data_IF_810994541932
#
_entry.id   IF_810994541932
#
_cell.length_a   1.000
_cell.length_b   1.000
_cell.length_c   1.000
_cell.angle_alpha   90.00
_cell.angle_beta   90.00
_cell.angle_gamma   90.00
#
_symmetry.space_group_name_H-M   'P 1'
#
loop_
_entity.id
_entity.type
_entity.pdbx_description
1 polymer ?
#
# COMPACT_ATOMS: atom_id res chain seq x y z
N UNK A 1 -65.05 -28.77 -40.25
CA UNK A 1 -64.64 -26.97 -41.04
C UNK A 1 -64.72 -25.76 -40.18
N UNK A 2 -63.17 -25.18 -40.73
CA UNK A 2 -63.05 -24.31 -40.04
C UNK A 2 -63.22 -23.62 -39.33
N UNK A 3 -61.82 -22.89 -37.95
CA UNK A 3 -61.53 -22.26 -37.31
C UNK A 3 -62.62 -21.73 -35.88
N UNK A 4 -61.63 -21.46 -35.36
CA UNK A 4 -60.61 -20.37 -35.02
C UNK A 4 -59.80 -20.29 -33.10
N UNK A 5 -58.10 -20.05 -33.80
CA UNK A 5 -57.24 -20.32 -32.28
C UNK A 5 -57.44 -18.71 -31.57
N UNK A 6 -57.24 -18.99 -30.37
CA UNK A 6 -56.95 -17.71 -29.86
C UNK A 6 -55.74 -18.02 -28.82
N UNK A 7 -54.61 -17.68 -29.46
CA UNK A 7 -53.13 -17.43 -28.64
C UNK A 7 -53.57 -16.30 -27.67
N UNK A 8 -53.20 -16.86 -26.36
CA UNK A 8 -52.52 -15.50 -25.54
C UNK A 8 -51.19 -15.65 -25.37
N UNK A 9 -50.76 -14.48 -25.74
CA UNK A 9 -49.53 -13.52 -25.51
C UNK A 9 -49.24 -13.31 -23.98
N UNK A 10 -48.57 -14.33 -23.36
CA UNK A 10 -47.72 -13.90 -22.48
C UNK A 10 -46.57 -12.51 -22.22
N UNK A 11 -46.63 -11.26 -21.91
CA UNK A 11 -45.70 -10.17 -22.06
C UNK A 11 -45.13 -10.54 -20.26
N UNK A 12 -43.48 -11.07 -20.57
CA UNK A 12 -42.53 -11.41 -19.78
C UNK A 12 -42.23 -9.76 -19.60
N UNK A 13 -42.39 -9.11 -18.33
CA UNK A 13 -41.99 -7.61 -17.88
C UNK A 13 -40.48 -8.12 -17.55
N UNK A 14 -39.64 -7.78 -17.99
CA UNK A 14 -38.04 -7.72 -17.44
C UNK A 14 -37.63 -6.38 -16.66
N UNK A 15 -38.69 -6.46 -15.52
CA UNK A 15 -37.49 -5.43 -14.16
C UNK A 15 -36.69 -5.17 -14.76
N UNK A 16 -36.01 -4.46 -15.30
CA UNK A 16 -34.01 -4.04 -15.06
C UNK A 16 -34.19 -3.18 -13.71
N UNK A 17 -33.41 -3.56 -12.92
CA UNK A 17 -32.91 -3.11 -11.81
C UNK A 17 -31.84 -2.17 -12.54
N UNK A 18 -31.85 -0.69 -12.43
CA UNK A 18 -31.13 0.05 -12.97
C UNK A 18 -30.44 0.22 -11.99
N UNK A 19 -29.75 -0.12 -10.96
CA UNK A 19 -29.09 0.39 -10.04
C UNK A 19 -27.88 1.45 -10.48
N UNK A 20 -28.12 2.63 -9.67
CA UNK A 20 -27.71 3.77 -10.33
C UNK A 20 -25.67 3.93 -9.58
N UNK A 21 -25.33 4.10 -10.94
CA UNK A 21 -23.99 3.75 -11.11
C UNK A 21 -23.41 5.37 -10.19
N UNK A 22 -23.33 5.04 -8.94
CA UNK A 22 -22.73 5.99 -8.23
C UNK A 22 -21.36 6.39 -8.56
N UNK A 23 -21.44 7.18 -9.59
CA UNK A 23 -19.68 7.90 -9.86
C UNK A 23 -18.70 8.50 -8.69
N UNK A 24 -18.43 7.76 -8.19
CA UNK A 24 -17.21 7.95 -7.16
C UNK A 24 -16.80 9.04 -7.73
N UNK A 25 -17.18 10.60 -6.85
CA UNK A 25 -16.76 11.83 -7.38
C UNK A 25 -15.27 11.99 -6.52
N UNK A 26 -14.07 11.27 -7.35
CA UNK A 26 -12.70 11.46 -6.38
C UNK A 26 -12.64 12.79 -6.49
N UNK A 27 -11.96 13.36 -5.09
CA UNK A 27 -12.10 14.69 -4.65
C UNK A 27 -10.79 14.55 -5.34
N UNK A 28 -10.61 15.81 -6.08
CA UNK A 28 -9.12 16.44 -6.79
C UNK A 28 -8.05 16.38 -5.85
N UNK A 29 -7.89 16.53 -4.72
CA UNK A 29 -7.03 16.35 -3.46
C UNK A 29 -7.05 14.90 -3.40
N UNK A 30 -7.62 13.86 -3.96
CA UNK A 30 -7.44 12.41 -3.80
C UNK A 30 -6.53 11.68 -4.72
N UNK A 31 -5.94 12.65 -5.61
CA UNK A 31 -5.22 12.32 -6.70
C UNK A 31 -3.81 11.69 -6.46
N UNK A 32 -3.33 11.13 -7.14
CA UNK A 32 -1.74 10.88 -6.75
C UNK A 32 -1.00 11.24 -7.59
N UNK A 33 0.25 11.90 -7.13
CA UNK A 33 1.55 13.03 -8.04
C UNK A 33 2.13 12.67 -6.96
N UNK A 34 3.89 12.66 -7.91
CA UNK A 34 5.34 13.24 -6.78
C UNK A 34 5.49 14.05 -7.85
N UNK A 35 6.04 15.01 -7.49
CA UNK A 35 6.72 16.13 -7.99
C UNK A 35 8.52 15.76 -7.62
N UNK A 36 9.42 15.46 -8.39
CA UNK A 36 10.56 15.08 -8.43
C UNK A 36 11.37 16.42 -8.45
N UNK A 37 12.55 16.89 -7.81
CA UNK A 37 13.17 17.78 -7.67
C UNK A 37 15.13 17.18 -7.72
N UNK A 38 15.47 18.25 -8.47
CA UNK A 38 17.50 17.75 -9.09
C UNK A 38 18.08 18.42 -7.84
N UNK A 39 17.38 18.83 -6.64
CA UNK A 39 17.92 19.50 -5.83
C UNK A 39 17.15 19.10 -4.43
N UNK A 40 18.11 18.96 -2.99
CA UNK A 40 17.31 19.18 -2.10
C UNK A 40 16.38 20.62 -1.36
N UNK A 41 15.11 20.00 -0.48
CA UNK A 41 14.61 20.99 -0.49
C UNK A 41 13.93 21.45 -1.02
N UNK A 42 12.89 20.71 -2.34
CA UNK A 42 12.25 21.20 -3.64
C UNK A 42 12.58 22.04 -4.23
N UNK A 43 14.27 21.72 -4.67
CA UNK A 43 14.29 23.29 -5.65
C UNK A 43 15.08 22.68 -6.90
N UNK A 44 15.79 23.35 -7.54
CA UNK A 44 16.74 23.03 -9.01
C UNK A 44 15.08 22.35 -10.03
N UNK A 45 14.93 21.92 -10.81
CA UNK A 45 14.81 21.10 -11.93
C UNK A 45 13.92 20.33 -11.65
N UNK A 46 12.38 20.25 -12.09
CA UNK A 46 11.50 19.55 -11.05
C UNK A 46 10.84 18.88 -12.48
N UNK A 47 10.37 17.73 -12.31
CA UNK A 47 9.12 16.73 -13.09
C UNK A 47 8.27 16.85 -12.41
N UNK A 48 7.05 16.44 -12.59
CA UNK A 48 5.89 15.89 -12.34
C UNK A 48 5.33 14.36 -12.76
N UNK A 49 5.41 13.67 -11.96
CA UNK A 49 4.71 12.27 -12.15
C UNK A 49 3.53 11.87 -11.24
N UNK A 50 2.64 11.23 -12.76
CA UNK A 50 1.40 10.51 -12.28
C UNK A 50 1.20 9.29 -12.78
N UNK A 51 2.13 8.72 -13.32
CA UNK A 51 2.47 7.35 -13.85
C UNK A 51 3.53 6.95 -13.96
N UNK A 52 3.30 5.45 -13.82
CA UNK A 52 5.00 4.77 -14.06
C UNK A 52 5.76 5.27 -14.99
N UNK A 53 7.21 5.18 -14.54
CA UNK A 53 8.07 5.59 -15.20
C UNK A 53 9.49 4.61 -15.14
N UNK A 54 9.14 3.52 -15.88
CA UNK A 54 10.13 2.68 -16.23
C UNK A 54 11.86 2.84 -16.26
N UNK A 55 12.04 4.34 -17.15
CA UNK A 55 13.64 4.56 -17.07
C UNK A 55 13.19 6.22 -17.17
N UNK A 56 13.94 6.80 -16.15
CA UNK A 56 13.74 8.04 -15.79
C UNK A 56 14.55 8.36 -16.78
N UNK A 57 16.02 8.37 -17.77
CA UNK A 57 16.22 8.95 -18.86
C UNK A 57 15.46 9.68 -19.97
N UNK A 58 14.46 9.31 -19.94
CA UNK A 58 13.06 9.46 -20.72
C UNK A 58 12.79 10.81 -20.64
N UNK A 59 12.27 11.23 -19.29
CA UNK A 59 11.96 12.52 -18.85
C UNK A 59 12.90 13.32 -18.48
N UNK A 60 14.18 12.87 -18.44
CA UNK A 60 15.62 13.51 -18.14
C UNK A 60 15.86 14.29 -16.45
N UNK A 61 15.07 13.29 -15.93
CA UNK A 61 15.36 12.65 -14.75
C UNK A 61 16.06 11.67 -13.90
N UNK A 62 17.09 10.86 -14.83
CA UNK A 62 17.92 9.92 -14.53
C UNK A 62 18.78 10.52 -13.50
N UNK A 63 19.53 9.53 -12.42
CA UNK A 63 20.45 10.43 -11.70
C UNK A 63 20.38 11.55 -10.79
N UNK A 64 19.02 12.24 -10.55
CA UNK A 64 18.94 13.73 -10.06
C UNK A 64 17.87 13.99 -9.29
N UNK A 65 16.98 13.07 -8.79
CA UNK A 65 16.15 13.10 -7.88
C UNK A 65 16.71 13.03 -6.42
N UNK A 66 16.40 14.24 -6.16
CA UNK A 66 17.04 14.58 -4.43
C UNK A 66 16.11 15.20 -3.62
N UNK A 67 15.23 15.72 -3.88
CA UNK A 67 13.96 15.88 -3.19
C UNK A 67 12.30 15.87 -3.56
N UNK A 68 11.29 15.44 -3.24
CA UNK A 68 10.07 15.20 -3.67
C UNK A 68 9.09 16.10 -2.68
N UNK A 69 7.87 16.32 -3.66
CA UNK A 69 6.84 16.85 -3.30
C UNK A 69 5.70 15.64 -3.43
N UNK A 70 4.90 15.75 -3.19
CA UNK A 70 3.61 14.77 -3.33
C UNK A 70 2.61 14.15 -2.54
N UNK A 71 1.61 13.11 -3.21
CA UNK A 71 0.46 12.35 -2.49
C UNK A 71 0.47 11.28 -2.83
N UNK A 72 0.94 9.97 -2.18
CA UNK A 72 0.61 8.64 -2.09
C UNK A 72 2.27 7.98 -1.72
N UNK A 73 2.01 6.93 -2.12
CA UNK A 73 3.40 5.90 -2.15
C UNK A 73 4.05 5.58 -3.19
N UNK A 74 5.29 6.30 -2.96
CA UNK A 74 6.21 6.34 -4.42
C UNK A 74 7.39 5.51 -4.06
N UNK A 75 8.01 4.79 -5.20
CA UNK A 75 9.04 3.75 -4.74
C UNK A 75 10.02 4.58 -6.52
N UNK A 76 11.11 4.79 -5.78
CA UNK A 76 12.48 5.37 -6.93
C UNK A 76 13.11 4.38 -6.68
N UNK A 77 13.72 3.47 -7.75
CA UNK A 77 15.21 2.55 -8.06
C UNK A 77 16.32 2.98 -8.47
N UNK A 78 17.12 2.25 -8.38
CA UNK A 78 18.28 2.68 -9.10
C UNK A 78 18.64 1.82 -10.26
N UNK A 79 17.70 1.55 -10.76
CA UNK A 79 17.90 0.82 -11.65
C UNK A 79 16.05 1.37 -12.75
N UNK A 80 16.66 0.53 -13.93
CA UNK A 80 15.37 0.99 -15.17
C UNK A 80 14.48 -0.70 -14.43
N UNK A 81 13.09 -0.26 -14.85
CA UNK A 81 12.36 -1.37 -14.68
C UNK A 81 11.91 -2.10 -13.73
N UNK A 82 12.33 -1.11 -12.76
CA UNK A 82 11.77 -1.26 -11.19
C UNK A 82 12.53 -2.29 -10.67
N UNK A 83 13.64 -2.40 -11.14
CA UNK A 83 14.95 -3.60 -9.88
C UNK A 83 15.91 -2.40 -9.15
N UNK A 84 16.54 -3.13 -8.15
CA UNK A 84 17.35 -2.59 -7.69
C UNK A 84 18.75 -3.01 -7.04
N UNK A 85 19.71 -2.77 -7.42
CA UNK A 85 21.06 -3.14 -6.82
C UNK A 85 21.25 -2.58 -5.41
N UNK A 86 20.70 -1.44 -4.60
CA UNK A 86 20.36 -1.37 -3.19
C UNK A 86 19.21 -1.33 -2.90
N UNK A 87 19.10 -0.67 -1.75
CA UNK A 87 17.74 -0.15 -0.69
C UNK A 87 17.07 0.81 -1.87
N UNK A 88 15.51 0.13 -1.48
CA UNK A 88 14.37 1.29 -2.43
C UNK A 88 14.46 2.26 -1.68
N UNK A 89 13.77 3.54 -2.29
CA UNK A 89 13.49 4.89 -1.68
C UNK A 89 12.15 4.98 -1.69
N UNK A 90 11.50 4.94 -0.70
CA UNK A 90 10.35 4.96 -0.57
C UNK A 90 9.53 6.23 0.21
N UNK A 91 8.53 6.99 -0.91
CA UNK A 91 8.00 8.21 -0.16
C UNK A 91 6.57 8.36 -0.34
N UNK A 92 6.06 8.42 0.95
CA UNK A 92 5.05 7.89 1.60
C UNK A 92 4.07 9.47 2.25
N UNK A 93 3.62 10.15 1.79
CA UNK A 93 2.90 11.22 1.88
C UNK A 93 1.34 11.86 1.39
N UNK A 94 0.63 12.79 2.44
CA UNK A 94 -0.58 13.28 1.58
C UNK A 94 -0.32 15.14 1.72
N UNK A 95 -0.25 15.51 0.18
CA UNK A 95 0.08 16.73 0.03
C UNK A 95 1.55 17.20 0.68
N UNK A 96 2.63 16.28 0.96
CA UNK A 96 4.10 16.36 2.14
C UNK A 96 5.14 17.01 0.76
N UNK A 97 6.15 16.92 1.30
CA UNK A 97 7.34 17.37 0.82
C UNK A 97 8.33 16.95 1.70
N UNK A 98 9.84 16.74 1.10
CA UNK A 98 10.48 16.01 1.61
C UNK A 98 12.03 15.86 1.16
N UNK A 99 13.04 15.62 1.61
CA UNK A 99 14.54 15.61 1.22
C UNK A 99 14.48 14.27 1.20
N UNK A 100 15.21 13.45 0.54
CA UNK A 100 15.30 12.05 0.22
C UNK A 100 16.54 11.70 1.06
N UNK A 101 16.65 10.68 1.96
CA UNK A 101 18.27 10.90 2.68
C UNK A 101 19.37 9.98 1.74
N UNK A 102 20.71 10.41 2.03
CA UNK A 102 21.61 10.98 1.38
C UNK A 102 22.32 9.78 0.35
N UNK A 103 21.73 8.42 0.39
CA UNK A 103 22.10 7.56 -0.16
C UNK A 103 20.90 6.94 -1.29
N UNK A 104 19.92 7.83 -1.36
CA UNK A 104 18.92 7.82 -2.25
C UNK A 104 19.12 9.01 -3.04
N UNK A 105 20.28 10.11 -3.16
CA UNK A 105 20.55 10.91 -3.53
C UNK A 105 21.24 10.53 -5.01
N UNK A 106 20.77 11.19 -6.00
CA UNK A 106 21.49 11.26 -7.46
C UNK A 106 21.49 9.58 -7.86
N UNK A 107 20.66 8.66 -7.81
CA UNK A 107 20.49 7.49 -8.05
C UNK A 107 19.20 6.81 -8.46
N UNK A 108 18.32 7.45 -8.63
CA UNK A 108 17.36 6.96 -9.43
C UNK A 108 17.31 7.31 -10.73
N UNK A 109 16.52 6.00 -11.44
CA UNK A 109 16.54 5.62 -12.69
C UNK A 109 14.95 4.86 -12.96
N UNK A 110 14.46 4.29 -11.96
CA UNK A 110 13.14 4.12 -12.36
C UNK A 110 12.09 4.47 -11.39
N UNK A 111 11.03 4.82 -11.21
CA UNK A 111 9.97 4.82 -10.42
C UNK A 111 8.47 4.29 -10.85
N UNK A 112 7.94 4.20 -10.06
CA UNK A 112 6.41 3.89 -9.67
C UNK A 112 5.54 3.97 -8.46
N UNK A 113 4.39 3.70 -8.33
CA UNK A 113 3.29 4.03 -7.17
C UNK A 113 2.90 2.58 -6.34
N UNK A 114 2.45 2.49 -5.56
CA UNK A 114 1.79 1.42 -5.03
C UNK A 114 0.72 2.07 -4.55
N UNK A 115 -0.68 0.89 -4.67
CA UNK A 115 -1.92 1.81 -4.44
C UNK A 115 -2.60 1.73 -5.62
N UNK A 116 -3.69 1.97 -5.60
CA UNK A 116 -5.07 1.94 -6.61
C UNK A 116 -4.83 3.00 -7.72
N UNK A 117 -4.90 2.97 -9.11
CA UNK A 117 -4.74 4.30 -10.15
C UNK A 117 -6.14 5.13 -9.94
N UNK A 118 -6.62 5.04 -9.22
CA UNK A 118 -8.35 5.72 -9.23
C UNK A 118 -8.20 6.39 -8.28
N UNK A 119 -7.53 6.20 -6.90
CA UNK A 119 -7.91 6.96 -5.75
C UNK A 119 -7.06 6.30 -4.46
N UNK A 120 -6.33 7.46 -3.86
CA UNK A 120 -5.23 7.17 -2.73
C UNK A 120 -5.10 6.12 -1.67
N UNK A 121 -6.33 6.24 -0.89
CA UNK A 121 -7.04 5.37 0.05
C UNK A 121 -7.75 3.84 -0.51
N UNK A 122 -7.56 4.12 -2.08
CA UNK A 122 -8.87 2.45 -2.33
C UNK A 122 -8.06 1.36 -2.11
N UNK A 123 -8.91 0.43 -1.19
CA UNK A 123 -8.73 -0.91 -1.14
C UNK A 123 -7.75 -1.58 -2.82
N UNK A 124 -6.55 -1.77 -2.48
CA UNK A 124 -5.94 -2.12 -3.62
C UNK A 124 -3.96 -3.05 -2.90
N UNK A 125 -3.68 -3.95 -3.41
CA UNK A 125 -3.07 -4.81 -3.42
C UNK A 125 -1.78 -4.59 -4.34
N UNK A 126 -0.65 -4.35 -4.28
CA UNK A 126 0.56 -4.81 -4.85
C UNK A 126 1.44 -6.01 -4.65
N UNK A 127 1.38 -6.90 -5.79
CA UNK A 127 2.88 -8.57 -5.53
C UNK A 127 3.82 -7.79 -6.46
N UNK A 128 4.82 -8.27 -5.19
CA UNK A 128 6.22 -8.01 -6.39
C UNK A 128 6.76 -9.35 -6.29
N UNK A 129 7.85 -9.49 -7.41
CA UNK A 129 8.68 -10.73 -7.41
C UNK A 129 9.61 -10.87 -6.42
N UNK A 130 9.99 -9.51 -6.70
CA UNK A 130 11.41 -9.31 -5.95
C UNK A 130 10.96 -9.32 -3.64
N UNK A 131 12.11 -9.40 -3.28
CA UNK A 131 12.09 -8.74 -1.92
C UNK A 131 12.09 -7.32 -1.83
N UNK A 132 12.07 -6.12 -1.00
CA UNK A 132 12.15 -5.09 -0.69
C UNK A 132 10.80 -4.02 -2.56
N UNK A 133 10.34 -4.62 -2.49
CA UNK A 133 9.53 -4.36 -3.08
C UNK A 133 9.71 -3.63 -4.78
N UNK A 134 10.60 -4.62 -5.02
CA UNK A 134 11.56 -4.69 -6.54
C UNK A 134 10.90 -5.68 -7.94
N UNK A 135 11.04 -5.28 -9.02
CA UNK A 135 10.86 -6.47 -10.38
C UNK A 135 9.44 -6.21 -10.50
N UNK A 136 9.07 -7.10 -11.56
CA UNK A 136 7.69 -7.26 -11.71
C UNK A 136 6.35 -7.20 -10.72
N UNK A 137 5.28 -6.89 -11.11
CA UNK A 137 4.18 -6.67 -10.61
C UNK A 137 2.98 -7.31 -10.90
N UNK A 138 2.15 -7.89 -10.04
CA UNK A 138 0.78 -8.52 -9.99
C UNK A 138 0.24 -7.34 -9.30
N UNK A 139 -0.46 -6.49 -9.58
CA UNK A 139 -1.86 -5.62 -8.66
C UNK A 139 -3.42 -6.09 -9.09
N UNK A 140 -3.89 -5.38 -7.96
CA UNK A 140 -5.68 -5.35 -8.40
C UNK A 140 -6.48 -4.75 -6.96
N UNK A 141 -7.48 -4.78 -7.38
CA UNK A 141 -8.79 -4.56 -6.28
C UNK A 141 -9.63 -5.38 -6.21
N UNK A 142 -9.75 -6.34 -6.85
CA UNK A 142 -10.49 -7.54 -6.84
C UNK A 142 -9.95 -9.08 -6.44
N UNK A 143 -10.58 -9.75 -6.19
CA UNK A 143 -10.38 -11.49 -5.71
C UNK A 143 -9.55 -11.94 -7.08
N UNK A 144 -8.45 -12.89 -6.41
CA UNK A 144 -7.48 -13.42 -7.47
C UNK A 144 -7.53 -14.52 -6.81
N UNK A 145 -8.64 -15.66 -7.96
CA UNK A 145 -8.08 -17.13 -7.48
C UNK A 145 -6.89 -17.88 -7.98
N UNK A 146 -6.27 -16.83 -8.87
CA UNK A 146 -5.32 -17.42 -9.02
C UNK A 146 -4.69 -15.91 -9.64
N UNK A 147 -2.78 -16.12 -9.85
CA UNK A 147 -1.65 -15.14 -10.18
C UNK A 147 -1.36 -15.43 -11.27
N UNK A 148 -1.85 -16.72 -12.04
CA UNK A 148 -1.24 -16.43 -13.47
C UNK A 148 0.33 -16.93 -13.45
N UNK A 149 0.77 -16.05 -14.28
CA UNK A 149 2.21 -15.85 -14.36
C UNK A 149 3.23 -15.78 -13.17
N UNK A 150 2.36 -15.10 -12.18
CA UNK A 150 3.14 -14.88 -11.15
C UNK A 150 2.82 -15.52 -9.75
N UNK A 151 2.22 -16.89 -9.81
CA UNK A 151 1.79 -17.94 -9.09
C UNK A 151 3.66 -18.23 -8.45
N UNK A 152 3.52 -18.59 -6.87
CA UNK A 152 5.01 -19.05 -6.69
C UNK A 152 6.03 -17.74 -6.93
N UNK A 153 5.92 -16.94 -7.00
CA UNK A 153 7.18 -16.06 -7.56
C UNK A 153 7.09 -14.53 -6.74
N UNK A 154 5.91 -14.48 -5.93
CA UNK A 154 5.62 -13.43 -4.94
C UNK A 154 6.58 -13.15 -3.83
N UNK A 155 7.74 -12.08 -3.65
CA UNK A 155 8.96 -11.87 -2.46
C UNK A 155 7.92 -10.56 -1.68
N UNK A 156 7.62 -9.91 -2.08
CA UNK A 156 7.37 -8.76 -1.17
C UNK A 156 6.00 -8.13 -1.66
N UNK A 157 4.96 -7.09 -0.68
CA UNK A 157 3.66 -6.88 -1.25
C UNK A 157 3.56 -5.13 -0.20
N UNK A 158 2.55 -4.69 -0.71
CA UNK A 158 1.69 -3.17 -0.31
C UNK A 158 0.52 -3.88 -0.67
N UNK A 159 0.00 -3.18 1.04
CA UNK A 159 -1.28 -3.11 0.99
C UNK A 159 -1.84 -1.66 1.06
N UNK A 160 -2.66 -1.21 0.29
CA UNK A 160 -3.59 0.38 0.77
C UNK A 160 -5.03 -0.10 0.90
N UNK A 161 -5.38 0.82 1.45
CA UNK A 161 -6.86 1.36 1.88
C UNK A 161 -7.44 0.72 3.26
N UNK A 162 -8.50 0.91 3.67
CA UNK A 162 -9.02 0.27 4.85
C UNK A 162 -9.55 -1.17 5.14
N UNK A 163 -9.61 -1.70 3.92
CA UNK A 163 -10.05 -3.44 3.65
C UNK A 163 -8.75 -4.44 3.99
N UNK A 164 -8.60 -5.03 5.07
CA UNK A 164 -7.99 -6.60 4.55
C UNK A 164 -8.25 -7.03 3.15
N UNK A 165 -7.09 -7.75 3.56
CA UNK A 165 -6.54 -8.83 2.39
C UNK A 165 -6.04 -10.04 2.59
N UNK A 166 -6.57 -11.20 2.24
CA UNK A 166 -6.37 -12.51 2.69
C UNK A 166 -5.01 -13.44 1.62
N UNK A 167 -3.71 -13.03 1.71
CA UNK A 167 -3.19 -13.63 1.21
C UNK A 167 -2.71 -15.68 1.13
N UNK A 168 -3.10 -16.22 0.34
CA UNK A 168 -3.09 -17.89 -0.03
C UNK A 168 -1.91 -18.55 -0.48
N UNK A 169 -1.50 -19.24 0.24
CA UNK A 169 -0.48 -20.29 -0.21
C UNK A 169 -1.74 -21.66 -1.55
N UNK A 170 -2.50 -21.42 -1.55
CA UNK A 170 -2.86 -22.22 -2.07
C UNK A 170 -3.89 -21.76 -3.57
N UNK A 171 -4.08 -21.88 -4.49
CA UNK A 171 -5.12 -21.60 -5.69
C UNK A 171 -6.79 -21.29 -4.81
N UNK A 172 -7.71 -21.31 -5.36
CA UNK A 172 -8.72 -21.02 -5.12
C UNK A 172 -9.27 -20.64 -3.67
N UNK A 173 -8.39 -19.75 -3.26
CA UNK A 173 -8.38 -19.30 -1.62
C UNK A 173 -8.43 -20.36 -0.63
N UNK A 174 -7.62 -21.24 -1.19
CA UNK A 174 -6.84 -22.42 -0.40
C UNK A 174 -5.62 -22.55 0.23
N UNK A 175 -5.64 -23.57 1.29
CA UNK A 175 -4.50 -23.77 1.45
C UNK A 175 -3.78 -22.78 3.19
N UNK A 176 -3.21 -22.25 4.04
CA UNK A 176 -2.59 -21.60 4.93
C UNK A 176 -2.40 -20.13 3.99
N UNK A 177 -2.92 -19.36 4.80
CA UNK A 177 -3.46 -17.93 4.63
C UNK A 177 -3.07 -17.05 6.23
N UNK A 178 -2.45 -15.62 5.64
CA UNK A 178 -2.33 -14.51 6.36
C UNK A 178 -3.30 -13.49 5.84
N UNK A 179 -4.34 -13.14 7.06
CA UNK A 179 -4.75 -11.27 6.60
C UNK A 179 -3.86 -10.25 7.29
N UNK A 180 -3.80 -9.57 6.01
CA UNK A 180 -2.95 -8.24 6.59
C UNK A 180 -3.66 -7.09 6.18
N UNK A 181 -3.81 -6.30 7.39
CA UNK A 181 -4.36 -4.77 7.29
C UNK A 181 -3.06 -3.79 6.55
N UNK A 182 -3.77 -2.91 6.10
CA UNK A 182 -2.99 -1.62 6.46
C UNK A 182 -2.72 -1.26 8.34
N UNK A 183 -1.14 -0.52 8.28
CA UNK A 183 -1.02 -0.25 9.70
C UNK A 183 -0.30 1.08 10.02
N UNK A 184 -0.12 1.81 8.64
CA UNK A 184 0.30 3.01 8.58
C UNK A 184 -1.10 3.70 8.01
N UNK A 185 -1.33 4.95 9.20
CA UNK A 185 -2.16 6.17 8.12
C UNK A 185 -1.69 7.47 8.54
N UNK A 186 -1.73 8.19 7.23
CA UNK A 186 -1.07 9.63 6.86
C UNK A 186 -2.34 9.97 6.09
N UNK A 187 -2.70 11.53 7.00
CA UNK A 187 -4.24 12.48 6.69
C UNK A 187 -3.33 13.45 6.57
N UNK A 188 -4.11 14.44 5.59
CA UNK A 188 -4.09 15.95 5.21
C UNK A 188 -5.15 16.44 4.73
N UNK A 189 -5.58 17.48 5.52
CA UNK A 189 -6.63 18.02 4.46
C UNK A 189 -8.07 17.23 4.55
N UNK A 190 -8.46 16.25 5.13
CA UNK A 190 -9.30 14.96 5.14
C UNK A 190 -9.25 14.23 3.29
N UNK A 191 -7.97 14.09 3.09
CA UNK A 191 -7.64 13.12 2.59
C UNK A 191 -6.76 12.10 3.49
N UNK A 192 -6.95 10.66 3.27
CA UNK A 192 -6.33 9.77 4.05
C UNK A 192 -5.55 8.86 2.81
N UNK A 193 -4.35 8.01 3.55
CA UNK A 193 -3.47 7.46 2.83
C UNK A 193 -3.62 6.24 3.85
N UNK A 194 -4.04 5.48 4.13
CA UNK A 194 -3.89 3.74 4.90
C UNK A 194 -2.93 2.87 3.57
N UNK A 195 -2.15 2.37 4.96
CA UNK A 195 -1.28 1.11 3.30
C UNK A 195 -0.68 0.08 4.76
N UNK A 196 0.21 -0.44 4.12
CA UNK A 196 1.42 -1.21 4.98
C UNK A 196 2.49 -1.93 3.68
N UNK A 197 3.45 -1.40 4.05
CA UNK A 197 4.53 -2.42 3.20
C UNK A 197 5.40 -3.77 3.87
N UNK A 198 5.45 -4.62 3.43
CA UNK A 198 5.64 -6.44 3.49
C UNK A 198 7.23 -6.36 2.61
N UNK A 199 8.62 -6.00 3.17
CA UNK A 199 8.94 -6.19 2.03
C UNK A 199 9.88 -7.51 2.25
N UNK A 200 9.49 -8.26 2.91
CA UNK A 200 9.45 -10.26 2.64
C UNK A 200 8.10 -10.77 3.46
N UNK A 201 8.18 -11.52 2.72
CA UNK A 201 7.01 -11.93 3.55
C UNK A 201 7.30 -13.34 4.31
N UNK A 202 8.10 -13.30 4.85
CA UNK A 202 9.15 -14.10 6.00
C UNK A 202 8.10 -13.01 7.51
N UNK A 203 8.14 -12.11 7.19
CA UNK A 203 7.83 -10.45 7.91
C UNK A 203 6.65 -10.94 8.54
N UNK A 204 5.52 -11.80 7.54
CA UNK A 204 4.07 -12.09 7.53
C UNK A 204 4.23 -13.21 8.24
N UNK A 205 5.15 -14.09 8.32
CA UNK A 205 5.33 -15.70 8.47
C UNK A 205 4.30 -16.59 7.14
N UNK A 206 4.74 -16.05 5.99
CA UNK A 206 4.61 -16.87 4.95
C UNK A 206 6.10 -17.00 4.22
N UNK A 207 6.23 -18.22 3.70
CA UNK A 207 7.33 -18.70 3.08
C UNK A 207 7.27 -18.17 1.76
N UNK A 208 8.92 -17.23 1.56
CA UNK A 208 8.88 -16.73 0.09
C UNK A 208 8.40 -17.59 -0.97
N UNK A 209 7.59 -17.41 -2.27
CA UNK A 209 7.24 -17.63 -3.31
C UNK A 209 6.35 -18.83 -2.96
N UNK A 210 5.30 -18.53 -1.67
CA UNK A 210 4.04 -19.48 -1.92
C UNK A 210 2.98 -18.62 -1.91
N UNK A 211 2.42 -17.26 -2.27
CA UNK A 211 1.15 -16.72 -2.34
C UNK A 211 1.02 -16.99 -3.79
N UNK A 212 0.00 -17.70 -4.13
CA UNK A 212 -1.05 -18.17 -5.35
C UNK A 212 -2.59 -17.75 -5.32
N UNK A 213 -3.30 -17.08 -4.65
CA UNK A 213 -4.39 -16.06 -4.66
C UNK A 213 -4.41 -15.32 -3.64
N UNK A 214 -5.52 -14.52 -3.69
CA UNK A 214 -5.60 -13.25 -3.02
C UNK A 214 -7.15 -12.71 -3.02
N UNK A 215 -7.71 -12.82 -1.60
CA UNK A 215 -9.25 -12.39 -1.23
C UNK A 215 -9.23 -11.04 -0.25
N UNK A 216 -10.27 -10.03 -0.99
CA UNK A 216 -10.78 -9.07 0.04
C UNK A 216 -11.64 -9.82 1.38
N UNK A 217 -11.11 -9.01 2.26
CA UNK A 217 -11.40 -9.02 3.50
C UNK A 217 -10.58 -10.21 4.43
N UNK A 218 -10.78 -10.18 5.77
CA UNK A 218 -9.56 -11.38 6.82
C UNK A 218 -10.39 -12.51 6.75
N UNK A 219 -9.97 -13.66 6.38
CA UNK A 219 -10.37 -14.73 6.55
C UNK A 219 -9.66 -16.35 6.82
N UNK A 220 -8.60 -15.72 7.55
CA UNK A 220 -7.52 -16.11 7.62
C UNK A 220 -7.61 -15.83 9.63
N UNK A 221 -6.50 -17.32 9.99
CA UNK A 221 -6.68 -16.92 11.39
C UNK A 221 -5.11 -16.01 12.23
N UNK A 222 -4.37 -15.80 11.31
CA UNK A 222 -3.24 -15.24 11.43
C UNK A 222 -3.49 -13.47 10.46
N UNK A 223 -3.11 -12.80 11.56
CA UNK A 223 -3.40 -11.42 11.61
C UNK A 223 -2.40 -10.47 11.41
N UNK A 224 -1.73 -9.87 10.62
CA UNK A 224 -1.04 -8.85 10.37
C UNK A 224 -1.84 -7.39 10.11
N UNK A 225 -1.10 -6.35 10.85
CA UNK A 225 -1.57 -5.19 11.00
C UNK A 225 -2.95 -5.20 12.15
N UNK A 226 -3.44 -3.77 11.74
CA UNK A 226 -4.58 -3.93 12.64
C UNK A 226 -5.70 -3.03 11.76
N UNK A 227 -6.95 -3.38 11.81
CA UNK A 227 -8.06 -2.04 11.44
C UNK A 227 -7.75 -0.89 12.38
N UNK A 228 -7.57 -0.53 11.10
CA UNK A 228 -7.44 1.35 11.54
C UNK A 228 -9.24 1.97 11.78
N UNK A 229 -9.06 2.00 13.02
CA UNK A 229 -10.15 2.42 13.77
C UNK A 229 -10.86 3.37 13.05
N UNK A 230 -11.68 4.10 12.13
CA UNK A 230 -12.22 5.26 11.85
C UNK A 230 -12.31 6.06 12.67
N UNK A 231 -11.87 7.01 13.54
CA UNK A 231 -11.79 7.55 14.87
C UNK A 231 -12.66 8.42 13.83
N UNK A 232 -13.86 8.64 13.93
CA UNK A 232 -14.74 9.81 14.22
C UNK A 232 -14.09 10.36 15.87
N UNK A 233 -13.56 12.12 15.69
CA UNK A 233 -12.70 12.47 16.47
C UNK A 233 -12.95 12.81 17.87
N UNK A 234 -12.17 12.81 18.80
CA UNK A 234 -12.32 13.21 20.43
C UNK A 234 -11.35 12.25 20.81
N UNK A 235 -10.17 13.14 21.94
CA UNK A 235 -9.47 12.31 22.18
C UNK A 235 -9.86 11.82 23.51
N UNK A 236 -9.16 10.87 24.47
CA UNK A 236 -8.09 11.32 25.75
C UNK A 236 -7.22 10.00 25.98
N UNK A 237 -6.45 9.73 26.15
CA UNK A 237 -5.12 9.13 27.58
C UNK A 237 -5.04 8.15 27.05
N UNK A 238 -4.28 7.60 26.79
CA UNK A 238 -2.88 6.54 27.48
C UNK A 238 -3.26 5.93 28.99
N UNK A 239 -3.61 4.98 28.75
CA UNK A 239 -3.80 4.33 30.51
C UNK A 239 -2.21 3.86 30.76
N UNK A 240 -1.58 4.91 31.51
CA UNK A 240 -0.79 4.33 32.78
C UNK A 240 -0.77 3.03 33.75
N UNK A 241 -0.38 1.92 33.27
CA UNK A 241 -0.04 0.84 33.69
C UNK A 241 1.31 0.57 34.80
N UNK A 242 1.41 1.60 36.04
CA UNK A 242 2.01 0.74 37.10
C UNK A 242 1.04 -0.40 38.10
N UNK A 243 1.71 -0.99 38.86
CA UNK A 243 2.63 -1.30 39.65
C UNK A 243 2.96 -2.77 40.20
N UNK A 244 4.14 -3.15 40.62
CA UNK A 244 4.67 -4.50 41.54
C UNK A 244 6.03 -4.49 41.76
N UNK A 245 6.13 -3.39 42.32
CA UNK A 245 6.83 -3.43 44.01
C UNK A 245 7.72 -4.95 44.48
N UNK A 246 8.71 -5.04 44.16
CA UNK A 246 9.45 -5.73 45.08
C UNK A 246 10.29 -5.27 46.04
N UNK A 247 10.20 -5.23 47.39
CA UNK A 247 11.47 -4.23 48.80
C UNK A 247 12.79 -4.57 48.67
N UNK A 248 12.97 -3.27 49.02
CA UNK A 248 14.34 -3.54 50.17
C UNK A 248 15.43 -4.21 50.26
N UNK A 249 16.70 -3.58 50.10
CA UNK A 249 17.65 -3.63 51.26
C UNK A 249 18.57 -2.58 50.90
N UNK A 250 18.67 -1.53 52.13
CA UNK A 250 19.19 0.07 52.05
C UNK A 250 20.75 -1.06 52.70
N UNK A 251 21.85 -0.07 51.93
CA UNK A 251 23.25 0.34 53.06
C UNK A 251 23.84 1.31 52.51
N UNK A 252 24.10 2.31 53.69
CA UNK A 252 24.49 3.66 53.48
C UNK A 252 26.19 3.97 52.88
N UNK A 253 26.29 5.36 53.02
CA UNK A 253 27.65 5.84 53.59
C UNK A 253 28.34 6.43 51.76
N UNK A 254 28.31 7.61 51.62
CA UNK A 254 29.26 8.47 51.96
C UNK A 254 30.78 8.21 51.59
N UNK A 255 30.87 9.22 50.21
CA UNK A 255 32.03 9.79 50.26
C UNK A 255 32.29 10.89 49.01
N UNK A 256 32.48 12.14 49.12
CA UNK A 256 33.32 13.04 48.12
C UNK A 256 34.82 12.93 48.15
N UNK A 257 35.43 13.52 47.23
CA UNK A 257 36.36 14.47 46.90
C UNK A 257 37.38 14.22 45.67
N UNK A 258 37.58 15.06 44.85
CA UNK A 258 38.57 15.75 44.34
C UNK A 258 39.46 14.73 43.88
N UNK A 259 39.62 14.46 42.39
CA UNK A 259 40.54 15.41 42.04
C UNK A 259 40.27 15.11 39.71
#
# INVERSE_FOLDING_TARGET
MMTLFCAIWSSFLVLASSSPIEKEITRADDLRYLIGYSEPYSTGVSYTFTEYVPDLSVVMMDDIIDSVCGTGLWILYDSINYDSNHEVCVYEGVNGCGTWDTFCWNVGSSLRYAGSPSGINNDYYNLYKGTTLRGEEFRGATDAADLGIFDLTISSLVVTGQSAWTFYEGLNFSGSAVCVYADQHISNNGTDLDFIHVLALSEIGLPNNSIRSVKRGCHAERVVGAPLNGTRGGGKTSMTSATEEMDAMSITRVHTVHV
#
